data_IF_695780229099
#
_entry.id   IF_695780229099
#
_cell.length_a   1.000
_cell.length_b   1.000
_cell.length_c   1.000
_cell.angle_alpha   90.00
_cell.angle_beta   90.00
_cell.angle_gamma   90.00
#
_symmetry.space_group_name_H-M   'P 1'
#
loop_
_entity.id
_entity.type
_entity.pdbx_description
1 polymer ?
#
# COMPACT_ATOMS: atom_id res chain seq x y z
N UNK A 1 22.98 86.22 0.29
CA UNK A 1 22.69 87.33 1.12
C UNK A 1 21.53 86.26 2.11
N UNK A 2 21.59 87.23 3.12
CA UNK A 2 21.47 85.86 4.85
C UNK A 2 20.21 86.89 4.94
N UNK A 3 19.02 86.97 4.91
CA UNK A 3 17.61 86.79 5.74
C UNK A 3 17.62 86.63 7.12
N UNK A 4 18.54 86.92 8.28
CA UNK A 4 17.93 87.00 9.46
C UNK A 4 16.29 87.45 9.69
N UNK A 5 15.34 86.19 9.60
CA UNK A 5 14.19 86.51 10.15
C UNK A 5 14.44 86.85 11.75
N UNK A 6 14.21 88.21 12.17
CA UNK A 6 14.04 88.04 13.59
C UNK A 6 13.06 87.61 14.12
N UNK A 7 12.72 86.42 15.21
CA UNK A 7 12.00 86.34 15.68
C UNK A 7 12.16 86.80 17.30
N UNK A 8 11.45 88.08 17.17
CA UNK A 8 11.33 89.09 18.15
C UNK A 8 9.93 88.24 18.98
N UNK A 9 10.45 87.45 19.98
CA UNK A 9 8.85 86.64 20.89
C UNK A 9 8.85 87.95 21.88
N UNK A 10 7.46 88.48 22.34
CA UNK A 10 7.28 89.29 22.99
C UNK A 10 7.26 88.54 24.35
N UNK A 11 7.84 88.49 25.21
CA UNK A 11 8.39 87.79 26.52
C UNK A 11 6.87 88.46 27.16
N UNK A 12 5.96 87.50 27.41
CA UNK A 12 4.64 88.51 28.15
C UNK A 12 4.75 87.22 29.50
N UNK A 13 4.95 87.88 30.26
CA UNK A 13 5.57 87.23 31.83
C UNK A 13 4.67 87.25 32.99
N UNK A 14 3.10 87.09 32.33
CA UNK A 14 2.53 86.90 33.14
C UNK A 14 1.07 86.53 33.14
N UNK A 15 1.33 85.24 31.81
CA UNK A 15 0.26 84.17 31.42
C UNK A 15 -0.02 83.21 32.24
N UNK A 16 1.27 82.83 33.03
CA UNK A 16 0.75 81.49 33.77
C UNK A 16 0.10 81.37 35.55
N UNK A 17 -0.86 82.36 35.35
CA UNK A 17 -1.47 82.46 36.03
C UNK A 17 -2.68 82.76 36.30
N UNK A 18 -3.23 82.60 34.75
CA UNK A 18 -4.68 82.57 34.06
C UNK A 18 -5.27 81.07 33.84
N UNK A 19 -6.09 81.19 34.91
CA UNK A 19 -6.78 79.76 34.66
C UNK A 19 -7.34 79.30 33.15
N UNK A 20 -7.79 80.32 32.13
CA UNK A 20 -8.03 80.08 30.61
C UNK A 20 -6.97 79.22 29.87
N UNK A 21 -5.43 80.00 30.40
CA UNK A 21 -4.09 79.58 29.62
C UNK A 21 -4.48 77.81 29.90
N UNK A 22 -3.81 78.06 31.40
CA UNK A 22 -3.63 76.58 31.59
C UNK A 22 -4.91 75.65 31.05
N UNK A 23 -6.46 75.78 30.94
CA UNK A 23 -7.47 74.78 30.20
C UNK A 23 -7.05 75.15 28.74
N UNK A 24 -6.97 76.30 27.96
CA UNK A 24 -6.00 75.93 26.82
C UNK A 24 -5.06 74.97 26.56
N UNK A 25 -3.80 75.20 27.12
CA UNK A 25 -2.66 74.43 27.04
C UNK A 25 -3.52 72.78 27.22
N UNK A 26 -4.49 72.22 27.94
CA UNK A 26 -4.39 71.28 28.36
C UNK A 26 -5.61 70.52 27.35
N UNK A 27 -6.40 71.23 26.87
CA UNK A 27 -7.00 71.28 25.65
C UNK A 27 -6.37 71.01 24.12
N UNK A 28 -5.12 71.43 24.28
CA UNK A 28 -4.13 71.73 23.38
C UNK A 28 -3.75 69.89 23.13
N UNK A 29 -2.80 69.84 24.76
CA UNK A 29 -2.34 68.51 24.92
C UNK A 29 -3.73 67.23 24.38
N UNK A 30 -4.27 67.50 24.92
CA UNK A 30 -5.28 66.71 25.30
C UNK A 30 -5.76 66.23 23.02
N UNK A 31 -5.80 67.16 22.69
CA UNK A 31 -6.03 66.91 21.14
C UNK A 31 -5.13 66.63 20.61
N UNK A 32 -3.71 66.94 20.74
CA UNK A 32 -2.47 66.16 19.90
C UNK A 32 -2.24 64.89 20.55
N UNK A 33 -2.41 64.62 21.52
CA UNK A 33 -2.69 62.91 21.98
C UNK A 33 -4.01 62.05 21.40
N UNK A 34 -4.80 62.52 21.35
CA UNK A 34 -6.12 62.31 20.23
C UNK A 34 -5.69 61.97 18.52
N UNK A 35 -4.94 63.25 18.10
CA UNK A 35 -4.58 63.26 16.69
C UNK A 35 -3.55 62.08 16.71
N UNK A 36 -2.27 62.10 17.25
CA UNK A 36 -0.97 60.75 17.82
C UNK A 36 -1.46 59.56 17.38
N UNK A 37 -2.91 59.34 18.58
CA UNK A 37 -3.81 58.34 18.56
C UNK A 37 -4.09 57.66 17.53
N UNK A 38 -4.89 58.48 16.52
CA UNK A 38 -5.47 58.50 15.58
C UNK A 38 -4.68 58.10 14.30
N UNK A 39 -3.39 59.23 14.24
CA UNK A 39 -2.67 58.42 13.40
C UNK A 39 -2.07 57.55 13.31
N UNK A 40 -2.00 56.85 14.29
CA UNK A 40 -1.22 55.49 14.80
C UNK A 40 -2.56 54.34 13.81
N UNK A 41 -3.64 54.39 14.62
CA UNK A 41 -4.42 53.76 14.06
C UNK A 41 -4.37 53.68 12.44
N UNK A 42 -4.45 54.82 12.10
CA UNK A 42 -4.65 54.69 10.57
C UNK A 42 -3.49 54.47 9.96
N UNK A 43 -2.15 54.24 10.27
CA UNK A 43 -1.11 53.98 9.76
C UNK A 43 -1.03 52.13 10.13
N UNK A 44 -1.51 51.53 11.43
CA UNK A 44 -2.11 49.82 11.67
C UNK A 44 -2.92 49.33 10.88
N UNK A 45 -4.30 50.50 10.37
CA UNK A 45 -5.11 49.77 9.25
C UNK A 45 -4.19 49.96 7.71
N UNK A 46 -3.68 50.71 7.65
CA UNK A 46 -3.44 50.80 6.41
C UNK A 46 -2.21 49.64 5.70
N UNK A 47 -1.69 49.33 6.96
CA UNK A 47 -0.70 48.14 7.05
C UNK A 47 -1.51 46.94 6.93
N UNK A 48 -2.45 46.62 7.96
CA UNK A 48 -3.27 45.62 7.68
C UNK A 48 -4.12 45.34 6.09
N UNK A 49 -4.51 46.15 5.97
CA UNK A 49 -4.87 46.72 4.23
C UNK A 49 -4.26 45.94 3.05
N UNK A 50 -3.02 46.58 3.09
CA UNK A 50 -1.81 46.46 2.37
C UNK A 50 -1.29 44.63 2.28
N UNK A 51 -1.44 44.17 3.72
CA UNK A 51 -1.29 42.45 3.60
C UNK A 51 -2.84 41.88 3.57
N UNK A 52 -3.69 42.09 4.05
CA UNK A 52 -4.73 41.64 3.19
C UNK A 52 -4.86 41.61 1.14
N UNK A 53 -4.21 42.37 1.06
CA UNK A 53 -4.12 42.72 -0.64
C UNK A 53 -3.17 42.31 -1.19
N UNK A 54 -2.14 41.81 -0.35
CA UNK A 54 -1.21 40.79 -0.99
C UNK A 54 -1.35 39.11 -1.00
N UNK A 55 -1.71 39.82 0.41
CA UNK A 55 -2.75 37.80 0.05
C UNK A 55 -3.55 37.49 -0.83
N UNK A 56 -4.70 38.60 -1.39
CA UNK A 56 -5.89 38.72 -1.86
C UNK A 56 -5.25 38.13 -3.60
N UNK A 57 -3.87 38.83 -3.61
CA UNK A 57 -3.55 38.60 -4.84
C UNK A 57 -2.42 37.56 -4.90
N UNK A 58 -1.89 36.61 -4.14
CA UNK A 58 -1.21 35.50 -4.17
C UNK A 58 -2.22 34.42 -4.19
N UNK A 59 -3.62 34.64 -3.38
CA UNK A 59 -4.74 33.47 -3.46
C UNK A 59 -5.45 33.79 -5.15
N UNK A 60 -5.50 34.45 -5.21
CA UNK A 60 -6.04 34.99 -6.82
C UNK A 60 -4.93 34.03 -7.85
N UNK A 61 -3.60 34.64 -7.76
CA UNK A 61 -2.50 33.94 -8.67
C UNK A 61 -2.49 32.25 -8.38
N UNK A 62 -2.99 31.58 -7.40
CA UNK A 62 -3.14 30.28 -7.29
C UNK A 62 -4.46 29.61 -7.50
N UNK A 63 -5.32 30.45 -7.65
CA UNK A 63 -6.60 29.53 -7.89
C UNK A 63 -6.18 30.21 -9.01
N UNK A 64 -5.68 30.89 -10.50
CA UNK A 64 -5.67 30.60 -11.67
C UNK A 64 -4.71 29.50 -12.32
N UNK A 65 -3.46 29.07 -11.44
CA UNK A 65 -2.81 28.35 -11.49
C UNK A 65 -3.34 26.51 -11.13
N UNK A 66 -4.68 26.69 -10.31
CA UNK A 66 -5.16 25.15 -10.26
C UNK A 66 -6.38 25.26 -11.07
N UNK A 67 -6.74 26.13 -11.66
CA UNK A 67 -7.85 26.57 -12.98
C UNK A 67 -7.24 25.79 -13.93
N UNK A 68 -6.19 26.25 -14.75
CA UNK A 68 -5.37 26.15 -15.87
C UNK A 68 -4.76 24.15 -15.60
N UNK A 69 -4.64 23.79 -14.33
CA UNK A 69 -4.60 22.80 -14.33
C UNK A 69 -5.33 21.98 -14.56
N UNK A 70 -6.45 21.83 -13.84
CA UNK A 70 -7.67 21.77 -13.78
C UNK A 70 -8.30 21.66 -15.16
N UNK A 71 -8.05 22.56 -16.15
CA UNK A 71 -8.18 22.24 -17.57
C UNK A 71 -7.63 21.26 -18.26
N UNK A 72 -6.01 21.54 -17.97
CA UNK A 72 -5.36 20.45 -18.50
C UNK A 72 -5.66 19.19 -18.02
N UNK A 73 -5.94 19.06 -17.11
CA UNK A 73 -6.19 17.47 -16.56
C UNK A 73 -7.43 17.12 -17.36
N UNK A 74 -8.58 17.91 -17.61
CA UNK A 74 -9.99 17.80 -18.23
C UNK A 74 -9.48 17.52 -19.64
N UNK A 75 -8.74 17.71 -20.38
CA UNK A 75 -8.32 17.74 -21.64
C UNK A 75 -8.32 16.38 -22.08
N UNK A 76 -6.62 16.14 -20.86
CA UNK A 76 -6.21 14.90 -21.08
C UNK A 76 -6.81 13.63 -20.75
N UNK A 77 -8.21 13.46 -19.64
CA UNK A 77 -9.16 12.84 -19.60
C UNK A 77 -9.86 12.52 -20.69
N UNK A 78 -10.37 13.75 -21.37
CA UNK A 78 -11.54 13.20 -22.53
C UNK A 78 -10.50 12.45 -23.70
N UNK A 79 -9.30 13.24 -23.88
CA UNK A 79 -8.64 12.39 -24.61
C UNK A 79 -8.37 10.64 -24.52
N UNK A 80 -8.12 10.68 -23.16
CA UNK A 80 -7.89 9.10 -23.15
C UNK A 80 -9.21 8.38 -23.30
N UNK A 81 -10.21 8.99 -22.56
CA UNK A 81 -11.36 8.45 -22.93
C UNK A 81 -11.58 8.22 -24.20
N UNK A 82 -11.61 8.79 -25.32
CA UNK A 82 -11.84 8.96 -26.61
C UNK A 82 -10.85 7.41 -26.88
N UNK A 83 -9.36 7.54 -26.59
CA UNK A 83 -8.68 6.31 -26.53
C UNK A 83 -9.53 4.98 -26.28
N UNK A 84 -9.70 4.97 -25.49
CA UNK A 84 -10.63 3.63 -24.71
C UNK A 84 -11.47 3.04 -25.10
N UNK A 85 -12.47 4.41 -25.92
CA UNK A 85 -13.54 3.68 -26.92
C UNK A 85 -13.29 3.12 -28.22
N UNK A 86 -11.78 3.80 -28.38
CA UNK A 86 -11.30 3.29 -29.87
C UNK A 86 -11.01 1.65 -29.48
N UNK A 87 -10.14 1.49 -28.50
CA UNK A 87 -9.85 0.37 -28.40
C UNK A 87 -10.88 -0.35 -28.00
N UNK A 88 -11.90 -0.31 -27.31
CA UNK A 88 -13.09 -1.17 -26.66
C UNK A 88 -13.96 -1.76 -28.54
N UNK A 89 -13.74 -0.78 -29.17
CA UNK A 89 -14.44 -0.81 -30.79
C UNK A 89 -13.43 -1.51 -31.30
N UNK A 90 -12.39 -1.82 -31.53
CA UNK A 90 -11.42 -2.28 -32.22
C UNK A 90 -11.12 -3.94 -31.17
N UNK A 91 -11.21 -4.28 -30.01
CA UNK A 91 -11.66 -5.32 -29.60
C UNK A 91 -12.44 -5.97 -29.58
N UNK A 92 -14.09 -5.53 -29.89
CA UNK A 92 -15.10 -6.03 -30.40
C UNK A 92 -14.59 -6.63 -31.74
N UNK A 93 -14.44 -6.07 -32.67
CA UNK A 93 -14.09 -5.97 -34.09
C UNK A 93 -13.33 -7.53 -34.13
N UNK A 94 -12.21 -7.65 -33.34
CA UNK A 94 -11.33 -8.34 -33.15
C UNK A 94 -11.87 -9.61 -32.84
N UNK A 95 -13.50 -9.64 -31.72
CA UNK A 95 -13.44 -10.81 -31.36
C UNK A 95 -14.87 -11.36 -32.10
N UNK A 96 -14.95 -10.70 -32.59
CA UNK A 96 -16.47 -10.99 -33.81
C UNK A 96 -15.48 -11.77 -35.01
N UNK A 97 -14.04 -11.30 -35.58
CA UNK A 97 -13.82 -12.38 -36.19
C UNK A 97 -13.27 -13.24 -35.99
N UNK A 98 -12.93 -13.14 -34.90
CA UNK A 98 -12.66 -14.54 -34.15
C UNK A 98 -13.88 -16.01 -34.04
N UNK A 99 -15.02 -14.79 -33.64
CA UNK A 99 -16.12 -16.08 -33.82
C UNK A 99 -16.41 -16.37 -35.44
N UNK A 100 -16.53 -15.60 -36.19
CA UNK A 100 -16.30 -16.09 -38.02
C UNK A 100 -15.37 -17.28 -38.29
N UNK A 101 -13.90 -16.98 -37.81
CA UNK A 101 -13.12 -17.83 -37.91
C UNK A 101 -13.13 -19.13 -37.26
N UNK A 102 -13.79 -19.43 -35.85
CA UNK A 102 -14.10 -20.48 -35.46
C UNK A 102 -15.21 -21.20 -35.77
N UNK A 103 -16.40 -20.71 -36.63
CA UNK A 103 -17.40 -21.74 -37.21
C UNK A 103 -16.92 -21.83 -38.33
N UNK A 104 -16.25 -21.00 -39.58
CA UNK A 104 -15.70 -21.43 -40.94
C UNK A 104 -14.58 -22.87 -40.31
N UNK A 105 -13.42 -22.67 -39.29
CA UNK A 105 -12.91 -23.60 -38.70
C UNK A 105 -13.41 -24.68 -38.38
N UNK A 106 -14.64 -24.96 -38.10
CA UNK A 106 -15.71 -25.65 -37.34
C UNK A 106 -16.72 -26.27 -38.62
N UNK A 107 -16.89 -25.15 -39.34
CA UNK A 107 -17.10 -25.79 -40.93
C UNK A 107 -16.54 -26.96 -41.78
N UNK A 108 -14.99 -26.35 -42.21
CA UNK A 108 -14.51 -27.07 -42.79
C UNK A 108 -13.38 -27.78 -42.42
N UNK A 109 -13.25 -28.18 -41.22
CA UNK A 109 -13.06 -29.39 -40.18
C UNK A 109 -13.50 -30.56 -40.71
N UNK A 110 -12.43 -31.81 -40.95
CA UNK A 110 -12.77 -32.95 -40.81
C UNK A 110 -13.53 -33.49 -39.81
N UNK A 111 -14.75 -33.79 -39.93
CA UNK A 111 -16.19 -34.14 -38.75
C UNK A 111 -15.39 -35.40 -37.77
N UNK A 112 -14.73 -36.04 -38.09
CA UNK A 112 -13.61 -37.35 -37.77
C UNK A 112 -12.49 -36.94 -36.62
N UNK A 113 -11.75 -35.80 -37.21
CA UNK A 113 -10.81 -35.27 -36.22
C UNK A 113 -11.39 -34.34 -35.17
N UNK A 114 -12.68 -33.82 -35.54
CA UNK A 114 -13.21 -32.81 -34.46
C UNK A 114 -13.67 -34.29 -33.31
N UNK A 115 -14.26 -35.20 -33.93
CA UNK A 115 -15.04 -36.39 -32.85
C UNK A 115 -13.73 -36.89 -32.49
N UNK A 116 -12.61 -36.83 -32.95
CA UNK A 116 -11.37 -37.30 -32.22
C UNK A 116 -10.59 -37.00 -31.11
N UNK A 117 -10.66 -35.25 -31.26
CA UNK A 117 -10.53 -34.19 -30.48
C UNK A 117 -11.22 -33.62 -29.59
N UNK A 118 -12.39 -33.94 -29.27
CA UNK A 118 -13.36 -34.41 -28.29
C UNK A 118 -13.06 -35.72 -27.39
N UNK A 119 -13.07 -36.95 -28.23
CA UNK A 119 -12.54 -38.05 -27.09
C UNK A 119 -11.47 -37.80 -26.57
N UNK A 120 -10.49 -37.39 -27.02
CA UNK A 120 -9.14 -37.00 -26.59
C UNK A 120 -9.18 -36.20 -25.23
N UNK A 121 -10.16 -35.03 -25.78
CA UNK A 121 -10.41 -33.98 -24.34
C UNK A 121 -11.07 -34.78 -23.08
N UNK A 122 -12.19 -35.84 -23.42
CA UNK A 122 -12.49 -36.57 -22.55
C UNK A 122 -12.08 -37.51 -21.73
N UNK A 123 -11.20 -37.93 -22.57
CA UNK A 123 -9.71 -38.86 -21.96
C UNK A 123 -9.25 -37.99 -21.11
N UNK A 124 -8.86 -36.88 -21.44
CA UNK A 124 -7.78 -36.04 -20.65
C UNK A 124 -8.35 -35.80 -19.01
N UNK A 125 -9.95 -35.38 -19.21
CA UNK A 125 -10.64 -35.11 -17.84
C UNK A 125 -10.50 -36.15 -17.26
N UNK A 126 -10.99 -37.34 -17.71
CA UNK A 126 -10.49 -39.28 -16.80
C UNK A 126 -9.52 -39.19 -16.46
N UNK A 127 -8.24 -38.70 -16.91
CA UNK A 127 -6.45 -38.97 -17.08
C UNK A 127 -6.57 -37.78 -15.80
N UNK A 128 -7.10 -36.61 -15.30
CA UNK A 128 -6.81 -35.76 -14.94
C UNK A 128 -7.28 -36.33 -13.42
N UNK A 129 -8.99 -36.30 -13.12
CA UNK A 129 -9.20 -37.16 -11.89
C UNK A 129 -8.84 -38.31 -11.37
N UNK A 130 -7.91 -39.33 -11.93
CA UNK A 130 -7.25 -40.01 -11.54
C UNK A 130 -6.41 -40.22 -10.95
N UNK A 131 -5.62 -38.93 -11.49
CA UNK A 131 -4.30 -37.95 -11.28
C UNK A 131 -4.47 -38.10 -9.73
N UNK A 132 -5.57 -36.84 -9.63
CA UNK A 132 -6.23 -36.22 -8.39
C UNK A 132 -6.20 -37.17 -7.44
N UNK A 133 -7.57 -38.29 -7.64
CA UNK A 133 -7.05 -39.21 -6.67
C UNK A 133 -6.27 -40.09 -6.10
N UNK A 134 -5.24 -40.23 -7.28
CA UNK A 134 -3.85 -41.07 -6.91
C UNK A 134 -3.21 -39.98 -5.98
N UNK A 135 -3.08 -38.75 -6.22
CA UNK A 135 -2.37 -37.50 -5.24
C UNK A 135 -2.49 -37.56 -3.54
N UNK A 136 -4.67 -37.85 -3.44
CA UNK A 136 -4.68 -38.22 -2.40
C UNK A 136 -4.13 -39.49 -1.52
N UNK A 137 -4.77 -40.25 -2.23
CA UNK A 137 -4.11 -41.59 -1.68
C UNK A 137 -2.66 -41.57 -1.30
N UNK A 138 -1.94 -41.28 -1.92
CA UNK A 138 -0.51 -40.76 -1.34
C UNK A 138 0.34 -40.14 -0.52
N UNK A 139 -0.97 -39.21 -0.17
CA UNK A 139 -1.07 -38.18 1.33
C UNK A 139 -1.48 -39.05 2.04
N UNK A 140 -2.66 -39.60 1.91
CA UNK A 140 -2.72 -40.29 3.40
C UNK A 140 -1.73 -41.78 3.20
N UNK A 141 -0.82 -42.31 2.33
CA UNK A 141 -0.17 -43.33 2.58
C UNK A 141 0.81 -42.65 3.48
N UNK A 142 1.45 -41.52 2.97
CA UNK A 142 2.51 -40.61 3.41
C UNK A 142 2.06 -40.39 5.37
N UNK A 143 0.86 -39.70 5.69
CA UNK A 143 0.50 -39.30 6.37
C UNK A 143 0.45 -40.66 7.61
N UNK A 144 -0.04 -41.96 7.18
CA UNK A 144 -0.19 -43.02 8.01
C UNK A 144 1.61 -43.42 8.31
N UNK A 145 2.00 -43.43 7.28
CA UNK A 145 3.57 -43.74 7.58
C UNK A 145 4.22 -43.14 8.53
N UNK A 146 4.06 -41.68 8.86
CA UNK A 146 4.69 -40.67 9.41
C UNK A 146 3.69 -41.25 10.97
N UNK A 147 2.58 -41.49 11.31
CA UNK A 147 1.94 -41.90 12.39
C UNK A 147 2.24 -43.43 12.77
N UNK A 148 2.80 -44.16 11.89
CA UNK A 148 3.22 -45.31 12.63
C UNK A 148 5.10 -45.21 12.64
N UNK A 149 5.92 -44.31 12.51
CA UNK A 149 7.17 -43.57 13.11
C UNK A 149 6.73 -43.42 13.84
N UNK A 150 6.15 -42.28 14.35
CA UNK A 150 5.65 -41.80 15.69
C UNK A 150 5.92 -42.69 17.00
N UNK A 151 5.01 -44.33 16.41
CA UNK A 151 4.30 -45.06 17.28
C UNK A 151 5.17 -45.60 17.70
N UNK A 152 6.64 -45.95 16.39
CA UNK A 152 7.91 -46.90 16.94
C UNK A 152 8.70 -46.46 18.02
N UNK A 153 9.02 -44.80 17.91
CA UNK A 153 9.36 -44.40 18.65
C UNK A 153 9.63 -44.18 20.16
N UNK A 154 7.82 -44.15 20.49
CA UNK A 154 7.42 -44.01 22.01
C UNK A 154 7.37 -45.34 22.08
N UNK A 155 6.93 -46.20 21.65
CA UNK A 155 7.70 -47.52 22.44
C UNK A 155 9.15 -47.95 22.67
N UNK A 156 9.61 -47.55 21.37
CA UNK A 156 11.27 -47.69 21.69
C UNK A 156 11.71 -47.19 23.20
N UNK A 157 11.10 -45.67 23.28
CA UNK A 157 11.16 -45.04 24.61
C UNK A 157 10.82 -45.77 26.04
N UNK A 158 9.90 -46.09 25.41
CA UNK A 158 8.91 -46.76 26.57
C UNK A 158 9.46 -48.19 27.16
N UNK A 159 9.84 -49.03 26.42
CA UNK A 159 10.59 -50.19 26.62
C UNK A 159 12.00 -49.95 27.00
N UNK A 160 13.13 -48.60 26.69
CA UNK A 160 14.09 -47.86 27.31
C UNK A 160 14.15 -47.85 29.14
N UNK A 161 12.78 -46.90 29.15
CA UNK A 161 12.24 -46.71 30.53
C UNK A 161 11.77 -47.97 31.15
N UNK A 162 11.58 -48.82 30.90
CA UNK A 162 11.02 -50.08 31.60
C UNK A 162 12.43 -50.71 31.87
N UNK A 163 13.23 -50.58 31.08
CA UNK A 163 14.71 -51.56 31.17
C UNK A 163 15.44 -50.64 32.52
N UNK A 164 15.36 -49.40 32.54
CA UNK A 164 16.22 -48.75 33.41
C UNK A 164 15.12 -48.70 34.98
N UNK A 165 13.70 -48.89 34.60
CA UNK A 165 13.32 -49.42 36.16
C UNK A 165 13.48 -50.84 36.77
N UNK A 166 14.25 -51.69 35.56
CA UNK A 166 14.04 -53.31 36.03
C UNK A 166 15.58 -53.10 36.44
N UNK A 167 16.75 -52.26 36.64
CA UNK A 167 17.85 -52.27 36.86
C UNK A 167 18.42 -51.20 38.30
N UNK A 168 17.53 -50.84 38.90
CA UNK A 168 17.76 -49.86 40.08
C UNK A 168 17.85 -51.08 41.42
N UNK A 169 17.78 -51.99 41.23
CA UNK A 169 17.83 -53.04 42.42
C UNK A 169 18.98 -54.22 42.01
N UNK A 170 20.19 -53.67 42.50
CA UNK A 170 21.60 -54.54 42.51
C UNK A 170 22.61 -54.16 41.60
N UNK A 171 23.46 -53.00 42.22
CA UNK A 171 24.75 -52.61 42.48
C UNK A 171 25.87 -52.64 41.55
N UNK A 172 26.54 -51.30 41.06
CA UNK A 172 27.93 -51.28 40.85
C UNK A 172 28.68 -52.14 39.86
N UNK A 173 28.85 -51.35 38.96
CA UNK A 173 29.89 -51.65 37.78
C UNK A 173 29.84 -50.62 36.56
N UNK A 174 30.69 -50.11 35.87
CA UNK A 174 30.55 -48.83 34.98
C UNK A 174 30.64 -49.38 33.71
N UNK A 175 30.19 -48.74 32.82
CA UNK A 175 29.95 -48.32 30.84
C UNK A 175 30.04 -49.57 30.51
N UNK A 176 29.08 -50.77 30.24
CA UNK A 176 29.18 -51.49 29.07
C UNK A 176 28.53 -50.41 27.41
N UNK A 177 29.31 -50.67 26.94
CA UNK A 177 29.60 -49.34 25.35
C UNK A 177 28.20 -49.75 24.87
N UNK A 178 27.54 -48.40 24.34
CA UNK A 178 26.12 -48.14 23.54
C UNK A 178 26.38 -49.31 22.26
N UNK A 179 26.13 -50.16 22.16
CA UNK A 179 25.64 -50.71 21.08
C UNK A 179 24.93 -49.55 20.04
N UNK A 180 25.56 -48.67 19.35
CA UNK A 180 24.68 -47.45 18.34
C UNK A 180 24.56 -48.81 17.69
N UNK A 181 22.83 -48.05 17.31
CA UNK A 181 21.89 -48.70 16.24
C UNK A 181 22.55 -47.99 14.87
N UNK A 182 23.35 -48.20 14.55
CA UNK A 182 23.34 -47.41 13.01
C UNK A 182 22.46 -48.41 12.04
N UNK A 183 21.58 -48.05 12.10
CA UNK A 183 20.62 -47.65 11.43
C UNK A 183 19.81 -46.60 10.21
N UNK A 184 20.33 -46.01 10.02
CA UNK A 184 19.82 -45.31 8.81
C UNK A 184 20.81 -44.66 7.77
N UNK A 185 21.49 -45.93 6.85
CA UNK A 185 22.05 -45.88 5.35
C UNK A 185 20.41 -46.29 4.78
N UNK A 186 20.49 -46.24 3.81
CA UNK A 186 19.80 -46.30 2.56
C UNK A 186 17.84 -46.09 2.55
N UNK A 187 16.99 -45.85 1.82
CA UNK A 187 17.04 -45.23 0.95
C UNK A 187 16.93 -43.69 0.29
N UNK A 188 18.24 -42.93 0.29
CA UNK A 188 17.77 -41.79 -0.61
C UNK A 188 17.54 -42.30 -2.42
N UNK A 189 16.87 -42.27 -2.83
CA UNK A 189 16.56 -42.09 -4.73
C UNK A 189 16.98 -40.99 -4.65
N UNK A 190 18.42 -41.54 -5.32
CA UNK A 190 18.72 -40.28 -6.48
C UNK A 190 17.79 -40.30 -7.51
N UNK A 191 17.06 -39.08 -8.09
CA UNK A 191 16.79 -39.40 -9.45
C UNK A 191 17.94 -38.61 -9.94
N UNK A 192 17.69 -39.05 -11.51
CA UNK A 192 18.91 -38.36 -12.33
C UNK A 192 18.67 -37.10 -12.04
N UNK A 193 19.04 -36.14 -11.72
CA UNK A 193 19.10 -34.44 -11.97
C UNK A 193 19.80 -34.08 -13.38
N UNK A 194 18.92 -34.29 -14.27
CA UNK A 194 19.09 -33.57 -15.70
C UNK A 194 19.15 -32.36 -15.65
N UNK A 195 20.94 -32.24 -15.54
CA UNK A 195 21.45 -30.98 -15.17
C UNK A 195 21.07 -29.59 -16.21
N UNK A 196 20.37 -29.99 -17.27
CA UNK A 196 20.58 -28.50 -18.13
C UNK A 196 18.90 -27.94 -17.62
N UNK A 197 18.29 -28.52 -16.49
CA UNK A 197 16.42 -27.99 -16.04
C UNK A 197 17.14 -27.40 -14.89
N UNK A 198 17.98 -27.43 -13.94
CA UNK A 198 18.29 -26.75 -12.97
C UNK A 198 18.21 -25.02 -12.84
N UNK A 199 18.82 -24.28 -14.15
CA UNK A 199 19.01 -23.16 -14.33
C UNK A 199 17.77 -22.66 -14.80
N UNK A 200 16.50 -23.01 -15.26
CA UNK A 200 15.35 -22.11 -15.65
C UNK A 200 14.16 -22.82 -14.73
N UNK A 201 14.28 -23.83 -13.43
CA UNK A 201 13.43 -23.66 -12.56
C UNK A 201 13.93 -23.03 -11.19
N UNK A 202 14.95 -22.84 -11.09
CA UNK A 202 15.20 -21.53 -10.37
C UNK A 202 14.74 -20.30 -10.71
N UNK A 203 14.91 -19.47 -11.72
CA UNK A 203 14.14 -18.50 -12.12
C UNK A 203 12.52 -18.12 -12.25
N UNK A 204 11.93 -20.27 -12.13
CA UNK A 204 10.49 -19.87 -12.44
C UNK A 204 10.35 -20.05 -10.92
N UNK A 205 11.01 -20.32 -10.13
CA UNK A 205 10.40 -20.77 -8.70
C UNK A 205 10.12 -19.56 -7.74
N UNK A 206 11.56 -18.76 -8.35
CA UNK A 206 11.36 -17.76 -7.54
C UNK A 206 10.30 -16.46 -8.23
N UNK A 207 9.94 -16.37 -8.92
CA UNK A 207 9.16 -15.63 -9.46
C UNK A 207 7.54 -15.86 -9.14
N UNK A 208 7.45 -17.44 -9.19
CA UNK A 208 6.08 -17.96 -8.69
C UNK A 208 5.74 -17.46 -7.24
N UNK A 209 6.91 -18.27 -6.24
CA UNK A 209 6.67 -17.72 -4.94
C UNK A 209 6.68 -15.63 -4.43
N UNK A 210 7.38 -15.05 -5.09
CA UNK A 210 6.77 -13.53 -5.25
C UNK A 210 5.53 -13.14 -5.18
N UNK A 211 5.16 -13.92 -6.33
CA UNK A 211 3.58 -13.96 -7.02
C UNK A 211 2.67 -13.97 -6.01
N UNK A 212 2.94 -15.35 -5.79
CA UNK A 212 1.81 -16.02 -4.28
C UNK A 212 2.24 -15.24 -3.14
N UNK A 213 3.20 -14.55 -2.66
CA UNK A 213 3.34 -13.94 -1.48
C UNK A 213 2.19 -12.30 -1.86
N UNK A 214 2.44 -11.62 -3.36
CA UNK A 214 1.85 -11.03 -3.14
C UNK A 214 0.64 -11.03 -3.29
N UNK A 215 -0.21 -11.92 -3.66
CA UNK A 215 -1.76 -12.44 -3.38
C UNK A 215 -2.03 -12.58 -2.63
N UNK A 216 -1.22 -13.25 -1.52
CA UNK A 216 -1.88 -13.46 -0.17
C UNK A 216 -1.91 -12.16 0.28
N UNK A 217 -0.61 -11.06 0.39
CA UNK A 217 -0.62 -9.71 0.94
C UNK A 217 -1.71 -9.01 0.51
N UNK A 218 -2.38 -9.17 -0.86
CA UNK A 218 -3.58 -8.38 -1.22
C UNK A 218 -4.84 -8.88 -0.74
N UNK A 219 -5.12 -9.92 -0.77
CA UNK A 219 -5.99 -10.90 0.03
C UNK A 219 -6.01 -10.17 1.48
N UNK A 220 -5.02 -10.30 2.30
CA UNK A 220 -5.07 -9.53 3.70
C UNK A 220 -5.21 -7.96 4.18
N UNK A 221 -4.95 -7.49 2.70
CA UNK A 221 -5.49 -5.67 2.76
C UNK A 221 -6.29 -5.90 2.28
N UNK A 222 -7.55 -6.46 1.79
CA UNK A 222 -8.74 -6.15 1.34
C UNK A 222 -9.51 -6.93 2.33
N UNK A 223 -8.94 -8.07 3.05
CA UNK A 223 -9.74 -8.32 4.50
C UNK A 223 -9.46 -7.25 5.67
N UNK A 224 -8.30 -6.36 5.56
CA UNK A 224 -8.20 -5.48 6.69
C UNK A 224 -9.75 -4.18 6.68
N UNK A 225 -9.20 -4.07 5.18
CA UNK A 225 -10.34 -2.69 4.78
C UNK A 225 -11.99 -3.19 5.03
N UNK A 226 -11.88 -4.53 4.91
CA UNK A 226 -13.39 -4.75 5.13
C UNK A 226 -13.70 -4.93 6.65
N UNK A 227 -13.12 -4.79 7.61
CA UNK A 227 -12.92 -5.19 9.26
C UNK A 227 -13.24 -3.40 9.39
N UNK A 228 -12.76 -2.52 8.76
CA UNK A 228 -13.06 -0.94 9.03
C UNK A 228 -14.59 -0.28 8.64
N UNK A 229 -14.91 0.16 9.59
CA UNK A 229 -16.47 0.40 9.75
C UNK A 229 -16.82 1.48 8.76
N UNK A 230 -17.39 1.24 7.78
CA UNK A 230 -17.84 2.74 6.85
C UNK A 230 -18.54 3.87 7.55
N UNK A 231 -19.22 3.81 8.68
CA UNK A 231 -19.75 5.04 9.34
C UNK A 231 -19.11 5.22 10.23
N UNK A 232 -18.64 6.73 10.92
CA UNK A 232 -18.28 6.80 11.92
C UNK A 232 -16.46 7.20 12.19
N UNK A 233 -15.69 6.60 10.48
CA UNK A 233 -14.40 6.54 10.89
C UNK A 233 -13.67 7.65 11.94
N UNK A 234 -12.54 7.29 12.82
CA UNK A 234 -11.68 7.87 13.42
C UNK A 234 -10.88 8.55 11.74
N UNK A 235 -10.04 9.45 12.22
CA UNK A 235 -8.95 10.42 11.35
C UNK A 235 -7.79 9.03 11.48
N UNK A 236 -7.59 8.53 12.43
CA UNK A 236 -6.45 7.01 12.40
C UNK A 236 -6.74 6.04 11.45
N UNK A 237 -8.35 5.81 11.65
CA UNK A 237 -9.16 4.45 10.12
C UNK A 237 -8.95 5.35 9.34
N UNK A 238 -9.35 6.21 8.83
CA UNK A 238 -9.01 6.96 7.51
C UNK A 238 -7.84 6.97 7.05
N UNK A 239 -6.56 7.81 7.57
CA UNK A 239 -5.48 7.38 7.19
C UNK A 239 -4.99 6.09 7.25
N UNK A 240 -5.14 4.70 8.19
CA UNK A 240 -5.27 3.24 7.64
C UNK A 240 -5.70 3.03 6.44
N UNK A 241 -6.72 3.44 5.59
CA UNK A 241 -7.18 3.15 4.82
C UNK A 241 -6.65 3.95 3.64
N UNK A 242 -6.04 4.70 3.51
CA UNK A 242 -5.03 5.56 2.55
C UNK A 242 -3.97 4.68 2.42
N UNK A 243 -3.66 4.07 3.66
CA UNK A 243 -2.26 3.50 3.11
C UNK A 243 -2.45 2.03 2.76
N UNK A 244 -3.70 1.70 3.29
CA UNK A 244 -3.88 0.08 2.35
C UNK A 244 -4.16 0.42 1.35
N UNK A 245 -4.66 1.29 0.49
CA UNK A 245 -5.09 1.67 -0.74
C UNK A 245 -3.57 1.82 -1.18
N UNK A 246 -2.54 2.84 -0.96
CA UNK A 246 -1.72 2.77 -1.88
C UNK A 246 -1.05 1.50 -1.77
N UNK A 247 -0.55 0.50 -0.57
CA UNK A 247 -0.30 -0.44 -0.04
C UNK A 247 -0.82 -1.36 -1.91
N UNK A 248 -1.77 -1.61 -2.10
CA UNK A 248 -2.67 -2.69 -2.82
C UNK A 248 -1.99 -1.60 -4.09
N UNK A 249 -2.43 -0.14 -4.64
CA UNK A 249 -1.91 0.03 -5.78
C UNK A 249 -0.50 -0.58 -5.94
N UNK A 250 0.42 -0.18 -5.11
CA UNK A 250 1.81 -0.40 -5.09
C UNK A 250 1.85 -2.28 -5.53
N UNK A 251 0.86 -2.85 -4.87
CA UNK A 251 0.90 -4.03 -5.22
C UNK A 251 0.66 -4.85 -6.77
N UNK A 252 -0.13 -3.93 -7.37
CA UNK A 252 -1.00 -3.82 -8.41
C UNK A 252 0.19 -3.57 -9.96
N UNK A 253 1.11 -3.23 -9.50
CA UNK A 253 2.32 -2.37 -10.08
C UNK A 253 2.87 -3.37 -10.68
N UNK A 254 3.11 -4.66 -10.15
CA UNK A 254 3.98 -4.95 -10.33
C UNK A 254 3.58 -6.65 -10.51
#
# INVERSE_FOLDING_TARGET
>A
MSDKKNNNIPQNNNQTDDPNYALQMQIIAFQDQTINNLKNIIIEKDSELQKKNQENTQLRQQIQMIEKQHSQQQQSHQQENSNILNLQTQHQKTLDELKKLKVIFNQNSNPDIVMESLQIKEQLVVIQQQKNKLEIELKEAQTRLIQFQGMIQELQRENFQLKQFSMQSFTNNPSMQQASINQSQFLQQQYPTNNNQKQYQQFQISQNNEENQRNLRKMQLKNELRQIPSQNRTQAQQRRIQQIEDELNYLEQF
#
